data_IF_117847666194
#
_entry.id   IF_117847666194
#
_cell.length_a   1.000
_cell.length_b   1.000
_cell.length_c   1.000
_cell.angle_alpha   90.00
_cell.angle_beta   90.00
_cell.angle_gamma   90.00
#
_symmetry.space_group_name_H-M   'P 1'
#
loop_
_entity.id
_entity.type
_entity.pdbx_description
1 polymer ?
#
# COMPACT_ATOMS: atom_id res chain seq x y z
N UNK A 1 -28.07 -43.40 -8.50
CA UNK A 1 -26.45 -42.63 -9.69
C UNK A 1 -25.79 -42.66 -8.06
N UNK A 2 -24.81 -43.53 -7.89
CA UNK A 2 -23.68 -43.75 -6.91
C UNK A 2 -23.07 -42.82 -6.78
N UNK A 3 -22.70 -42.04 -5.46
CA UNK A 3 -21.40 -41.42 -5.28
C UNK A 3 -20.71 -42.39 -4.75
N UNK A 4 -19.38 -42.93 -5.77
CA UNK A 4 -18.00 -43.10 -4.26
C UNK A 4 -17.69 -42.33 -4.00
N UNK A 5 -17.66 -42.13 -2.34
CA UNK A 5 -15.60 -41.28 -2.10
C UNK A 5 -14.98 -41.30 -2.60
N UNK A 6 -14.29 -40.17 -2.46
CA UNK A 6 -12.85 -39.62 -3.27
C UNK A 6 -11.95 -40.66 -3.57
N UNK A 7 -11.45 -41.40 -4.52
CA UNK A 7 -10.39 -41.91 -4.85
C UNK A 7 -9.00 -40.74 -4.66
N UNK A 8 -8.19 -40.54 -3.82
CA UNK A 8 -7.55 -39.74 -4.22
C UNK A 8 -6.66 -40.30 -5.48
N UNK A 9 -6.48 -39.61 -6.42
CA UNK A 9 -5.93 -40.23 -7.81
C UNK A 9 -4.59 -40.19 -7.36
N UNK A 10 -4.21 -41.31 -7.39
CA UNK A 10 -2.54 -41.71 -7.63
C UNK A 10 -2.08 -41.77 -8.89
N UNK A 11 -0.76 -40.61 -9.00
CA UNK A 11 0.04 -40.04 -9.85
C UNK A 11 0.77 -40.56 -10.33
N UNK A 12 0.24 -41.49 -11.23
CA UNK A 12 1.51 -42.92 -12.07
C UNK A 12 2.07 -41.93 -12.86
N UNK A 13 3.53 -42.36 -13.14
CA UNK A 13 4.60 -42.01 -14.42
C UNK A 13 4.95 -42.81 -14.76
N UNK A 14 5.56 -43.31 -16.02
CA UNK A 14 6.03 -44.17 -17.07
C UNK A 14 7.47 -43.73 -16.82
N UNK A 15 8.15 -44.70 -16.65
CA UNK A 15 9.55 -44.20 -17.48
C UNK A 15 9.85 -44.80 -19.17
N UNK A 16 11.53 -44.76 -19.59
CA UNK A 16 11.08 -44.85 -20.64
C UNK A 16 10.96 -45.68 -21.47
N UNK A 17 10.97 -47.20 -20.86
CA UNK A 17 10.48 -48.05 -20.82
C UNK A 17 9.13 -48.68 -21.14
N UNK A 18 8.43 -47.55 -20.46
CA UNK A 18 6.96 -47.55 -20.42
C UNK A 18 6.62 -48.60 -19.30
N UNK A 19 7.21 -48.53 -18.37
CA UNK A 19 7.04 -49.23 -16.54
C UNK A 19 6.93 -48.65 -15.62
N UNK A 20 5.45 -48.66 -15.19
CA UNK A 20 4.77 -48.17 -14.21
C UNK A 20 5.39 -47.26 -13.08
N UNK A 21 5.19 -46.40 -12.50
CA UNK A 21 6.40 -46.47 -11.19
C UNK A 21 5.52 -45.28 -10.33
N UNK A 22 5.11 -45.05 -9.09
CA UNK A 22 4.70 -44.56 -8.49
C UNK A 22 5.72 -43.13 -8.04
N UNK A 23 5.08 -42.37 -8.56
CA UNK A 23 6.14 -40.58 -8.49
C UNK A 23 5.70 -40.70 -6.74
N UNK A 24 7.13 -40.47 -6.25
CA UNK A 24 6.93 -40.77 -4.22
C UNK A 24 6.47 -39.27 -4.17
N UNK A 25 4.91 -39.11 -2.93
CA UNK A 25 4.54 -38.22 -2.53
C UNK A 25 6.25 -37.31 -2.26
N UNK A 26 6.58 -36.30 -2.70
CA UNK A 26 7.66 -35.63 -1.58
C UNK A 26 6.22 -34.38 -1.04
N UNK A 27 5.91 -34.33 0.13
CA UNK A 27 5.30 -33.58 0.80
C UNK A 27 6.15 -32.30 0.23
N UNK A 28 5.07 -31.06 0.63
CA UNK A 28 5.61 -29.91 -0.22
C UNK A 28 6.78 -29.36 1.07
N UNK A 29 8.05 -29.39 0.62
CA UNK A 29 8.92 -28.79 1.79
C UNK A 29 8.44 -27.60 2.15
N UNK A 30 7.88 -27.77 3.60
CA UNK A 30 7.52 -26.02 4.08
C UNK A 30 8.85 -25.69 3.83
N UNK A 31 9.48 -24.89 3.89
CA UNK A 31 10.26 -24.03 3.58
C UNK A 31 10.55 -22.94 4.66
N UNK A 32 11.08 -22.89 5.88
CA UNK A 32 10.96 -22.11 6.89
C UNK A 32 11.10 -21.18 6.00
N UNK A 33 9.87 -20.43 6.81
CA UNK A 33 9.57 -19.06 6.68
C UNK A 33 10.45 -18.59 7.36
N UNK A 34 11.31 -17.43 6.46
CA UNK A 34 12.84 -16.79 7.13
C UNK A 34 12.50 -15.79 8.48
N UNK A 35 12.73 -16.40 9.47
CA UNK A 35 12.51 -16.53 11.00
C UNK A 35 12.32 -14.79 11.33
N UNK A 36 13.03 -14.38 10.45
CA UNK A 36 13.30 -12.66 11.19
C UNK A 36 13.74 -12.15 9.41
N UNK A 37 12.49 -11.28 9.32
CA UNK A 37 12.36 -10.16 8.18
C UNK A 37 13.19 -8.50 8.62
N UNK A 38 14.28 -8.02 7.82
CA UNK A 38 14.61 -6.85 8.52
C UNK A 38 13.87 -6.28 8.47
N UNK A 39 14.17 -5.28 9.37
CA UNK A 39 13.44 -3.89 9.51
C UNK A 39 12.59 -2.89 8.26
N UNK A 40 13.82 -2.37 7.80
CA UNK A 40 13.78 -2.26 6.13
C UNK A 40 12.74 -2.54 5.63
N UNK A 41 12.53 -3.73 5.44
CA UNK A 41 11.57 -4.37 4.83
C UNK A 41 10.29 -4.46 5.33
N UNK A 42 10.13 -5.00 6.97
CA UNK A 42 8.90 -4.42 7.30
C UNK A 42 8.35 -3.22 6.93
N UNK A 43 9.09 -1.83 7.73
CA UNK A 43 8.65 -0.38 7.48
C UNK A 43 8.05 -0.26 5.43
N UNK A 44 9.04 -0.94 4.71
CA UNK A 44 8.76 -0.95 3.42
C UNK A 44 7.36 -1.24 3.04
N UNK A 45 7.29 -2.68 3.55
CA UNK A 45 6.07 -3.30 3.28
C UNK A 45 4.89 -2.34 4.15
N UNK A 46 4.51 -2.41 5.40
CA UNK A 46 3.95 -1.22 5.89
C UNK A 46 3.66 0.31 4.70
N UNK A 47 4.95 1.13 3.98
CA UNK A 47 4.59 2.19 3.25
C UNK A 47 4.18 2.43 2.34
N UNK A 48 3.69 0.68 1.52
CA UNK A 48 3.32 -0.06 0.53
C UNK A 48 2.02 -0.24 0.63
N UNK A 49 1.53 -0.92 1.76
CA UNK A 49 0.12 -1.24 2.26
C UNK A 49 -0.66 0.06 2.39
N UNK A 50 -0.14 1.29 2.91
CA UNK A 50 -0.37 2.70 3.51
C UNK A 50 -0.72 3.71 2.15
N UNK A 51 -0.19 3.22 0.81
CA UNK A 51 -0.05 3.59 -0.47
C UNK A 51 0.96 4.97 -0.15
N UNK A 52 1.90 4.98 0.44
CA UNK A 52 2.96 6.17 1.02
C UNK A 52 4.61 5.78 0.76
N UNK A 53 4.67 4.84 -0.47
CA UNK A 53 6.01 4.52 -1.21
C UNK A 53 6.52 5.94 -1.80
N UNK A 54 7.84 6.38 -1.31
CA UNK A 54 8.65 7.48 -2.32
C UNK A 54 8.38 7.44 -4.06
N UNK A 55 8.31 8.51 -4.49
CA UNK A 55 8.83 8.46 -5.92
C UNK A 55 9.66 7.41 -6.91
N UNK A 56 11.02 7.54 -5.83
CA UNK A 56 12.10 6.62 -6.30
C UNK A 56 11.67 5.83 -5.44
N UNK A 57 12.11 4.65 -5.74
CA UNK A 57 12.27 2.98 -5.76
C UNK A 57 13.89 2.64 -5.77
N UNK A 58 14.61 1.79 -5.19
CA UNK A 58 15.49 1.06 -5.48
C UNK A 58 15.50 -0.10 -6.03
N UNK A 59 16.25 -0.58 -6.98
CA UNK A 59 16.11 -2.09 -7.88
C UNK A 59 15.84 -3.35 -6.98
N UNK A 60 15.92 -3.54 -5.48
CA UNK A 60 15.91 -4.45 -4.49
C UNK A 60 14.55 -3.78 -3.74
N UNK A 61 14.33 -2.69 -3.77
CA UNK A 61 12.84 -2.76 -3.06
C UNK A 61 11.93 -2.68 -3.98
N UNK A 62 12.11 -2.80 -4.83
CA UNK A 62 10.78 -3.12 -6.27
C UNK A 62 11.05 -4.41 -6.45
N UNK A 63 12.12 -5.34 -6.46
CA UNK A 63 12.15 -6.74 -6.65
C UNK A 63 11.17 -7.31 -5.31
N UNK A 64 11.72 -6.87 -4.31
CA UNK A 64 10.86 -7.23 -3.15
C UNK A 64 9.38 -7.19 -2.86
N UNK A 65 9.18 -5.90 -2.97
CA UNK A 65 7.69 -5.71 -3.74
C UNK A 65 7.00 -5.99 -4.01
N UNK A 66 8.08 -6.82 -5.69
CA UNK A 66 7.32 -8.02 -6.28
C UNK A 66 7.32 -9.40 -6.10
N UNK A 67 7.78 -9.35 -5.05
CA UNK A 67 7.94 -10.95 -4.77
C UNK A 67 8.84 -11.88 -5.27
N UNK A 68 10.27 -10.94 -6.00
CA UNK A 68 11.33 -11.45 -6.71
C UNK A 68 12.61 -11.69 -5.66
N UNK A 69 13.37 -12.50 -5.50
CA UNK A 69 14.54 -13.02 -5.47
C UNK A 69 15.57 -11.84 -6.31
N UNK A 70 16.59 -10.71 -5.61
CA UNK A 70 17.09 -9.35 -6.47
C UNK A 70 17.87 -10.41 -7.81
N UNK A 71 18.32 -10.84 -7.96
CA UNK A 71 18.99 -11.82 -8.59
C UNK A 71 18.34 -12.22 -10.32
N UNK A 72 17.11 -13.11 -9.44
CA UNK A 72 15.86 -13.06 -10.76
C UNK A 72 15.48 -11.87 -11.57
N UNK A 73 15.30 -10.75 -10.53
CA UNK A 73 14.71 -9.53 -10.93
C UNK A 73 15.98 -8.63 -11.87
N UNK A 74 17.33 -8.44 -10.90
CA UNK A 74 18.22 -8.49 -12.04
C UNK A 74 18.48 -9.12 -13.00
N UNK A 75 18.63 -9.86 -13.51
CA UNK A 75 18.04 -11.14 -15.14
C UNK A 75 17.04 -10.64 -16.25
N UNK A 76 15.81 -10.23 -15.17
CA UNK A 76 14.69 -10.16 -15.93
C UNK A 76 15.12 -8.33 -16.55
N UNK A 77 15.95 -7.64 -15.81
CA UNK A 77 15.79 -5.91 -16.45
C UNK A 77 17.17 -6.20 -17.35
N UNK A 78 18.41 -7.17 -17.56
CA UNK A 78 19.37 -7.01 -18.17
C UNK A 78 18.62 -7.18 -19.83
N UNK A 79 17.43 -8.32 -19.79
CA UNK A 79 16.94 -8.49 -21.33
C UNK A 79 16.20 -7.08 -21.58
N UNK A 80 15.71 -6.13 -20.93
CA UNK A 80 14.46 -5.64 -21.04
C UNK A 80 14.72 -3.43 -20.80
N UNK A 81 14.82 -2.81 -21.52
CA UNK A 81 15.47 -1.89 -21.46
C UNK A 81 14.41 -0.75 -20.35
N UNK A 82 14.27 -1.11 -18.69
CA UNK A 82 14.23 0.15 -17.99
C UNK A 82 15.40 0.95 -17.85
N UNK A 83 14.94 2.02 -17.71
CA UNK A 83 15.57 3.39 -17.38
C UNK A 83 15.76 3.66 -15.79
N UNK A 84 17.37 2.97 -15.79
CA UNK A 84 18.00 3.39 -13.63
C UNK A 84 18.30 4.56 -14.17
N UNK A 85 18.23 4.87 -12.78
CA UNK A 85 18.73 6.13 -12.13
C UNK A 85 19.68 5.73 -10.81
N UNK A 86 20.67 6.23 -10.53
CA UNK A 86 21.39 6.60 -9.48
C UNK A 86 21.39 7.71 -8.44
N UNK A 87 20.81 7.13 -7.57
CA UNK A 87 20.79 7.89 -5.74
C UNK A 87 22.44 8.29 -5.36
N UNK A 88 22.73 9.25 -5.20
CA UNK A 88 24.19 9.25 -4.22
C UNK A 88 23.57 9.57 -3.08
N UNK A 89 24.44 8.66 -2.11
CA UNK A 89 23.88 8.98 -0.63
C UNK A 89 25.30 9.65 0.26
N UNK A 90 25.78 10.59 0.46
CA UNK A 90 26.79 11.04 1.14
C UNK A 90 26.66 10.08 2.67
N UNK A 91 28.14 9.21 2.70
CA UNK A 91 27.80 8.53 4.32
C UNK A 91 28.76 9.09 4.58
N UNK A 92 28.86 9.39 6.18
CA UNK A 92 30.42 9.16 6.67
C UNK A 92 30.27 8.90 7.59
N UNK A 93 31.73 8.56 7.86
CA UNK A 93 32.36 7.69 8.62
C UNK A 93 32.48 8.03 10.07
N UNK A 94 32.72 7.23 11.17
CA UNK A 94 33.65 7.81 12.65
C UNK A 94 34.86 8.64 12.49
N UNK A 95 35.44 8.55 11.63
CA UNK A 95 36.71 9.17 11.13
C UNK A 95 36.62 10.54 10.50
N UNK A 96 35.24 10.68 10.05
CA UNK A 96 34.66 12.12 9.39
C UNK A 96 35.20 11.84 8.34
N UNK A 97 35.18 11.05 7.75
CA UNK A 97 35.92 10.85 5.90
C UNK A 97 34.29 10.48 5.36
N UNK A 98 33.83 11.10 4.12
CA UNK A 98 32.49 11.36 3.73
C UNK A 98 32.89 10.19 2.13
N UNK A 99 31.73 9.35 2.45
CA UNK A 99 32.20 8.64 1.13
C UNK A 99 30.70 8.53 0.24
N UNK A 100 30.65 8.86 -0.92
CA UNK A 100 29.27 8.87 -1.58
C UNK A 100 28.97 7.11 -2.12
N UNK A 101 27.77 6.73 -1.94
CA UNK A 101 26.81 5.39 -1.93
C UNK A 101 26.14 5.64 -2.68
N UNK A 102 26.40 4.71 -3.88
CA UNK A 102 25.97 5.03 -5.26
C UNK A 102 24.22 3.53 -4.80
N UNK A 103 22.98 4.19 -5.08
CA UNK A 103 22.44 3.21 -5.02
C UNK A 103 21.14 3.38 -6.39
N UNK A 104 21.24 2.40 -7.28
CA UNK A 104 20.45 2.28 -8.57
C UNK A 104 18.89 2.16 -8.33
N UNK A 105 18.26 2.61 -8.97
CA UNK A 105 16.78 2.20 -8.81
C UNK A 105 16.35 2.82 -10.08
N UNK A 106 14.73 3.50 -9.73
CA UNK A 106 13.87 4.02 -10.77
C UNK A 106 13.03 4.92 -10.25
N UNK A 107 12.35 6.27 -11.00
CA UNK A 107 11.32 6.63 -10.38
C UNK A 107 10.00 5.79 -10.98
N UNK A 108 8.69 5.89 -10.20
CA UNK A 108 7.22 5.74 -10.32
C UNK A 108 6.97 5.46 -11.83
N UNK A 109 7.38 7.02 -12.67
CA UNK A 109 6.71 7.04 -13.64
C UNK A 109 7.64 6.15 -14.32
N UNK A 110 8.81 5.97 -14.45
CA UNK A 110 9.62 5.28 -15.58
C UNK A 110 9.47 4.52 -15.20
N UNK A 111 8.72 3.81 -14.15
CA UNK A 111 8.96 2.15 -14.66
C UNK A 111 7.51 1.28 -14.46
N UNK A 112 6.73 2.71 -14.38
CA UNK A 112 5.15 2.75 -15.10
C UNK A 112 5.25 2.40 -16.63
N UNK A 113 6.09 3.62 -17.03
CA UNK A 113 5.77 3.48 -18.41
C UNK A 113 6.85 2.02 -19.25
N UNK A 114 7.68 1.38 -18.21
CA UNK A 114 8.16 0.31 -18.52
C UNK A 114 7.44 -1.14 -18.73
N UNK A 115 6.76 -1.15 -17.42
CA UNK A 115 5.55 -2.04 -16.78
C UNK A 115 4.75 -2.15 -18.08
N UNK A 116 4.09 -0.81 -18.98
CA UNK A 116 2.90 -0.77 -19.92
C UNK A 116 3.53 -1.33 -21.19
N UNK A 117 5.24 -1.17 -21.69
CA UNK A 117 5.85 -1.24 -22.72
C UNK A 117 5.85 -3.14 -22.79
N UNK A 118 5.99 -3.82 -21.75
CA UNK A 118 6.23 -5.46 -21.44
C UNK A 118 4.81 -5.74 -21.29
N UNK A 119 3.90 -4.88 -21.32
CA UNK A 119 2.37 -5.45 -21.27
C UNK A 119 1.69 -6.00 -19.83
N UNK A 120 2.51 -5.83 -19.39
CA UNK A 120 2.24 -6.79 -17.58
C UNK A 120 1.84 -5.59 -16.69
N UNK A 121 1.20 -4.71 -17.46
CA UNK A 121 0.19 -3.17 -16.80
C UNK A 121 -1.47 -3.78 -16.37
N UNK A 122 -1.99 -3.75 -15.61
CA UNK A 122 -1.21 -3.13 -14.33
C UNK A 122 -0.62 -4.16 -12.66
N UNK A 123 -0.04 -3.47 -12.65
CA UNK A 123 0.97 -4.60 -11.26
C UNK A 123 0.14 -4.75 -10.48
N UNK A 124 0.40 -6.45 -10.10
CA UNK A 124 -0.69 -6.88 -8.94
C UNK A 124 0.44 -6.87 -7.39
N UNK A 125 -0.34 -7.22 -6.58
CA UNK A 125 0.74 -7.59 -4.70
C UNK A 125 0.65 -5.82 -4.66
N UNK A 126 1.91 -5.52 -3.14
CA UNK A 126 2.31 -4.82 -2.84
C UNK A 126 2.49 -3.33 -3.44
N UNK A 127 3.25 -3.91 -5.24
CA UNK A 127 3.56 -2.80 -5.73
C UNK A 127 2.56 -1.98 -6.46
N UNK A 128 1.22 -2.50 -5.99
CA UNK A 128 -0.45 -2.35 -6.77
C UNK A 128 -0.41 -0.58 -6.13
N UNK A 129 -0.55 -0.37 -4.91
CA UNK A 129 -0.57 0.62 -4.16
C UNK A 129 0.39 1.71 -4.77
N UNK A 130 1.54 1.51 -5.48
CA UNK A 130 2.37 2.93 -5.67
C UNK A 130 2.08 3.50 -6.63
N UNK A 131 0.83 3.24 -6.99
CA UNK A 131 -0.31 4.03 -8.40
C UNK A 131 -0.66 4.27 -7.80
N UNK A 132 -1.65 4.15 -6.54
CA UNK A 132 -2.85 4.45 -6.59
C UNK A 132 -3.22 6.10 -6.28
N UNK A 133 -1.89 6.83 -6.26
CA UNK A 133 -1.38 8.08 -6.28
C UNK A 133 -2.37 8.76 -7.10
N UNK A 134 -2.59 8.32 -8.41
CA UNK A 134 -3.34 8.71 -9.48
C UNK A 134 -4.61 9.31 -9.47
N UNK A 135 -5.45 9.13 -8.28
CA UNK A 135 -6.52 8.79 -7.69
C UNK A 135 -6.36 10.04 -5.94
N UNK A 136 -5.58 9.85 -5.53
CA UNK A 136 -5.27 10.38 -4.14
C UNK A 136 -4.28 11.80 -3.76
N UNK A 137 -3.10 12.27 -4.77
CA UNK A 137 -2.37 13.02 -4.54
C UNK A 137 -2.93 14.67 -5.28
N UNK A 138 -4.10 14.67 -5.98
CA UNK A 138 -4.73 15.86 -6.25
C UNK A 138 -5.65 16.48 -5.50
N UNK A 139 -6.36 15.47 -4.56
CA UNK A 139 -6.40 15.81 -3.35
C UNK A 139 -5.73 16.56 -2.36
N UNK A 140 -6.04 17.96 -2.68
CA UNK A 140 -5.33 19.17 -1.74
C UNK A 140 -5.52 18.54 -0.09
N UNK A 141 -4.53 18.50 0.84
CA UNK A 141 -4.42 17.88 2.15
C UNK A 141 -5.60 18.65 2.92
N UNK A 142 -6.37 19.02 2.80
CA UNK A 142 -7.73 19.56 3.15
C UNK A 142 -9.11 18.31 2.55
N UNK A 143 -8.71 17.94 1.10
CA UNK A 143 -10.03 17.17 0.94
C UNK A 143 -9.71 15.75 1.75
N UNK A 144 -8.20 15.04 1.70
CA UNK A 144 -8.21 14.28 2.45
C UNK A 144 -8.23 14.31 3.81
N UNK A 145 -8.00 15.38 4.30
CA UNK A 145 -8.48 15.21 5.83
C UNK A 145 -10.36 15.82 5.95
N UNK A 146 -10.95 15.95 4.90
CA UNK A 146 -12.64 16.02 4.63
C UNK A 146 -13.08 14.64 4.66
N UNK A 147 -12.15 13.65 3.84
CA UNK A 147 -12.60 12.30 3.55
C UNK A 147 -12.15 11.66 4.40
N UNK A 148 -11.67 11.75 5.34
CA UNK A 148 -11.10 10.75 6.93
C UNK A 148 -12.42 11.01 7.80
N UNK A 149 -12.84 12.71 8.28
CA UNK A 149 -14.39 12.67 8.46
C UNK A 149 -15.46 11.99 8.48
N UNK A 150 -15.60 12.31 7.05
CA UNK A 150 -16.86 11.33 6.56
C UNK A 150 -16.46 9.83 7.02
N UNK A 151 -15.25 8.92 6.34
CA UNK A 151 -14.66 7.58 6.61
C UNK A 151 -15.30 7.66 8.47
N UNK A 152 -14.95 8.35 9.01
CA UNK A 152 -15.10 8.09 10.41
C UNK A 152 -16.27 8.38 11.10
N UNK A 153 -17.01 9.46 10.60
CA UNK A 153 -18.23 9.63 11.18
C UNK A 153 -19.19 7.99 10.59
N UNK A 154 -18.86 7.71 9.33
CA UNK A 154 -19.81 6.65 8.64
C UNK A 154 -19.31 5.51 9.76
N UNK A 155 -18.01 5.19 10.18
CA UNK A 155 -17.28 3.96 11.02
C UNK A 155 -18.10 4.30 12.84
N UNK A 156 -18.69 5.03 13.05
CA UNK A 156 -18.88 5.28 14.25
C UNK A 156 -20.44 5.17 14.17
N UNK A 157 -20.39 5.35 13.34
CA UNK A 157 -22.49 4.75 12.86
C UNK A 157 -23.35 5.82 12.43
N UNK A 158 -22.80 7.28 11.84
CA UNK A 158 -23.21 8.30 11.15
C UNK A 158 -23.86 8.02 10.05
N UNK A 159 -24.61 7.25 9.20
CA UNK A 159 -25.01 6.94 8.15
C UNK A 159 -25.33 8.28 7.42
N UNK A 160 -25.94 9.13 8.06
CA UNK A 160 -26.38 10.72 7.18
C UNK A 160 -25.39 11.83 7.84
N UNK A 161 -24.54 12.07 6.81
CA UNK A 161 -23.79 12.69 7.33
C UNK A 161 -24.34 14.37 7.30
N UNK A 162 -25.40 14.80 6.91
CA UNK A 162 -25.99 15.74 6.74
C UNK A 162 -27.07 16.09 8.02
N UNK A 163 -27.03 14.95 8.99
CA UNK A 163 -27.97 15.13 10.22
C UNK A 163 -27.36 14.35 11.10
N UNK A 164 -26.10 15.25 11.51
CA UNK A 164 -24.92 14.59 12.53
C UNK A 164 -25.95 14.84 13.74
N UNK A 165 -26.22 14.29 15.35
CA UNK A 165 -26.20 14.77 16.21
C UNK A 165 -25.45 15.78 16.89
N UNK A 166 -26.68 16.38 18.13
CA UNK A 166 -25.51 16.86 19.24
C UNK A 166 -24.34 16.07 20.11
N UNK A 167 -23.22 16.65 19.80
CA UNK A 167 -22.33 15.97 20.32
C UNK A 167 -21.14 15.35 19.57
N UNK A 168 -22.30 14.67 18.07
CA UNK A 168 -21.76 13.88 17.14
C UNK A 168 -19.98 14.35 16.92
N UNK A 169 -19.73 15.93 16.18
CA UNK A 169 -19.08 16.63 16.03
C UNK A 169 -17.62 16.14 16.96
N UNK A 170 -17.65 16.20 18.55
CA UNK A 170 -16.86 16.16 19.00
C UNK A 170 -16.22 14.29 19.20
N UNK A 171 -17.18 13.59 18.87
CA UNK A 171 -17.04 12.23 19.00
C UNK A 171 -16.26 12.09 17.57
N UNK A 172 -16.25 12.54 16.67
CA UNK A 172 -15.43 12.44 15.37
C UNK A 172 -14.59 13.17 15.49
N UNK A 173 -14.13 14.07 15.95
CA UNK A 173 -12.78 14.69 16.39
C UNK A 173 -11.88 14.16 17.02
N UNK A 174 -12.33 13.39 18.26
CA UNK A 174 -11.70 12.96 19.10
C UNK A 174 -11.35 11.55 17.92
N UNK A 175 -12.29 10.58 17.23
CA UNK A 175 -11.11 9.59 16.70
C UNK A 175 -10.60 9.82 15.86
N UNK A 176 -11.07 11.25 14.99
CA UNK A 176 -9.92 11.13 13.95
C UNK A 176 -8.34 11.92 14.48
N UNK A 177 -8.23 12.41 15.59
CA UNK A 177 -7.37 13.24 16.43
C UNK A 177 -6.33 11.76 16.30
N UNK A 178 -6.43 10.54 17.01
CA UNK A 178 -6.42 9.55 17.64
C UNK A 178 -5.48 8.52 16.40
N UNK A 179 -6.65 8.14 15.34
CA UNK A 179 -6.22 7.66 14.39
C UNK A 179 -5.15 8.00 13.72
N UNK A 180 -5.55 9.61 12.82
CA UNK A 180 -4.32 10.02 12.12
C UNK A 180 -3.45 11.91 12.76
N UNK A 181 -2.90 11.46 13.99
CA UNK A 181 -2.55 12.85 14.77
C UNK A 181 -1.53 13.68 13.70
N UNK A 182 -0.86 12.93 13.01
CA UNK A 182 0.02 14.06 11.67
C UNK A 182 -0.89 14.61 10.87
N UNK A 183 -2.34 13.99 10.41
CA UNK A 183 -3.00 15.15 9.18
C UNK A 183 -3.71 16.07 10.46
N UNK A 184 -4.58 15.79 11.57
CA UNK A 184 -5.36 16.09 12.28
C UNK A 184 -4.89 17.16 13.66
N UNK A 185 -3.87 17.84 13.23
CA UNK A 185 -3.49 19.16 14.46
C UNK A 185 -4.95 19.60 15.02
N UNK A 186 -4.87 20.31 16.52
CA UNK A 186 -6.01 21.44 17.10
C UNK A 186 -6.68 21.92 16.39
N UNK A 187 -6.12 22.73 15.19
CA UNK A 187 -6.82 23.59 14.38
C UNK A 187 -7.29 23.12 12.96
N UNK A 188 -6.15 21.81 12.43
CA UNK A 188 -6.54 21.30 11.12
C UNK A 188 -7.97 20.95 10.66
N UNK A 189 -8.48 20.25 11.79
CA UNK A 189 -9.78 19.47 12.50
C UNK A 189 -11.13 20.54 12.39
N UNK A 190 -10.59 21.69 12.94
CA UNK A 190 -11.63 22.94 12.74
C UNK A 190 -11.95 23.39 11.29
N UNK A 191 -10.72 23.26 10.60
CA UNK A 191 -10.53 23.74 8.88
C UNK A 191 -11.51 23.15 8.12
N UNK A 192 -10.89 21.84 8.36
CA UNK A 192 -11.45 20.83 7.59
C UNK A 192 -12.92 20.56 7.78
N UNK A 193 -13.40 20.86 8.84
CA UNK A 193 -14.72 20.67 9.31
C UNK A 193 -15.72 21.86 8.73
N UNK A 194 -15.22 22.78 9.50
CA UNK A 194 -15.98 23.77 8.29
C UNK A 194 -15.92 24.48 6.84
N UNK A 195 -14.80 23.75 6.11
CA UNK A 195 -15.21 23.64 4.71
C UNK A 195 -15.65 22.31 4.53
N UNK A 196 -15.83 21.29 4.94
CA UNK A 196 -16.83 19.77 4.61
C UNK A 196 -18.44 20.48 4.12
N UNK A 197 -18.77 21.39 5.79
CA UNK A 197 -19.74 22.11 5.94
C UNK A 197 -20.57 23.11 4.84
N UNK A 198 -19.43 23.48 4.50
CA UNK A 198 -19.36 24.80 3.14
C UNK A 198 -19.71 24.16 1.92
N UNK A 199 -19.08 23.02 1.73
CA UNK A 199 -19.46 22.11 0.98
C UNK A 199 -20.23 21.36 0.57
N UNK A 200 -21.31 21.46 1.53
CA UNK A 200 -22.65 20.79 2.15
C UNK A 200 -22.00 19.00 2.30
N UNK A 201 -21.19 18.28 2.36
CA UNK A 201 -20.64 17.12 2.55
C UNK A 201 -21.11 17.11 4.22
N UNK A 202 -21.25 17.33 5.18
CA UNK A 202 -21.45 17.25 7.13
C UNK A 202 -21.95 18.55 6.95
N UNK A 203 -22.81 17.95 8.31
CA UNK A 203 -23.87 19.29 8.63
C UNK A 203 -24.44 18.90 10.03
N UNK A 204 -24.36 19.58 11.20
CA UNK A 204 -24.99 19.25 12.49
C UNK A 204 -26.21 19.55 12.32
N UNK A 205 -27.14 18.36 13.02
CA UNK A 205 -28.66 18.48 13.43
C UNK A 205 -28.75 19.92 13.75
N UNK A 206 -30.19 20.19 13.76
CA UNK A 206 -30.46 21.73 14.77
C UNK A 206 -29.53 23.02 14.86
N UNK A 207 -28.96 23.08 13.77
CA UNK A 207 -28.03 24.57 13.39
C UNK A 207 -28.43 25.83 13.56
N UNK A 208 -30.01 25.61 13.20
CA UNK A 208 -30.65 27.32 13.40
C UNK A 208 -30.81 27.54 14.62
N UNK A 209 -30.50 26.31 16.13
CA UNK A 209 -31.29 26.74 17.23
C UNK A 209 -30.11 27.78 17.85
N UNK A 210 -28.70 27.80 17.40
CA UNK A 210 -27.55 28.40 17.71
C UNK A 210 -27.45 29.72 16.99
N UNK A 211 -27.99 30.12 15.90
CA UNK A 211 -27.51 31.37 15.35
C UNK A 211 -28.71 32.22 15.26
N UNK A 212 -29.86 32.39 16.04
CA UNK A 212 -30.61 33.35 16.83
C UNK A 212 -30.32 33.77 17.98
N UNK A 213 -29.17 34.33 18.01
CA UNK A 213 -29.03 34.79 19.58
C UNK A 213 -27.93 36.18 19.02
N UNK A 214 -27.63 36.45 17.69
CA UNK A 214 -26.64 37.60 17.56
C UNK A 214 -27.92 38.92 17.35
#
# INVERSE_FOLDING_TARGET
MIRLPGKEFEDWAFDDDGIPYQIPYIPPIEMPVPEYEPEDRQILRIKAESGRLPDFLTLDEIAFLLGYKRRAFNKFIQNEPLEIEYLETPIEEDDGRIFIHKTSGTTREKFKAYRQSINQWPVTGLLANWWTDDKHNDEGRRDQQIRIICETARAIGYEDLLNIPEGGRAAIKTNCSSSDPHLFSKDAFKRAWTEANKRGLIRIENKEKFVSKQ
#
